data_IF_101623788482
#
_entry.id   IF_101623788482
#
_cell.length_a   1.000
_cell.length_b   1.000
_cell.length_c   1.000
_cell.angle_alpha   90.00
_cell.angle_beta   90.00
_cell.angle_gamma   90.00
#
_symmetry.space_group_name_H-M   'P 1'
#
loop_
_entity.id
_entity.type
_entity.pdbx_description
1 polymer ?
#
# COMPACT_ATOMS: atom_id res chain seq x y z
N UNK A 1 -29.53 6.90 -30.32
CA UNK A 1 -28.15 7.58 -30.80
C UNK A 1 -26.81 6.63 -30.74
N UNK A 2 -25.83 6.48 -31.21
CA UNK A 2 -24.65 5.56 -31.40
C UNK A 2 -23.67 6.27 -30.20
N UNK A 3 -23.42 5.27 -29.50
CA UNK A 3 -22.29 5.98 -28.42
C UNK A 3 -21.06 6.35 -29.02
N UNK A 4 -20.66 7.52 -28.87
CA UNK A 4 -19.17 8.34 -29.73
C UNK A 4 -18.46 7.37 -28.60
N UNK A 5 -17.53 7.11 -29.48
CA UNK A 5 -15.95 6.51 -29.23
C UNK A 5 -15.67 7.77 -28.15
N UNK A 6 -14.62 7.64 -27.02
CA UNK A 6 -14.29 8.05 -25.93
C UNK A 6 -13.51 7.56 -25.26
N UNK A 7 -12.11 7.99 -25.08
CA UNK A 7 -11.23 7.53 -24.08
C UNK A 7 -11.11 8.40 -22.92
N UNK A 8 -10.15 7.78 -21.92
CA UNK A 8 -9.96 9.01 -20.75
C UNK A 8 -8.33 8.18 -20.19
N UNK A 9 -7.38 8.87 -19.73
CA UNK A 9 -6.65 8.53 -19.55
C UNK A 9 -6.50 8.84 -17.77
N UNK A 10 -6.49 7.65 -16.85
CA UNK A 10 -6.43 7.30 -15.20
C UNK A 10 -5.71 8.22 -14.55
N UNK A 11 -5.62 8.33 -13.64
CA UNK A 11 -4.83 8.76 -12.66
C UNK A 11 -3.64 8.48 -12.56
N UNK A 12 -3.45 7.16 -12.49
CA UNK A 12 -2.29 6.07 -12.37
C UNK A 12 -1.61 5.74 -14.41
N UNK A 13 -1.96 6.78 -15.00
CA UNK A 13 -1.49 6.93 -16.48
C UNK A 13 -2.05 5.63 -17.10
N UNK A 14 -3.14 4.84 -16.88
CA UNK A 14 -3.77 3.75 -17.74
C UNK A 14 -4.69 4.39 -18.58
N UNK A 15 -4.82 3.95 -19.78
CA UNK A 15 -5.63 4.87 -20.92
C UNK A 15 -6.61 3.64 -20.81
N UNK A 16 -8.10 4.59 -20.43
CA UNK A 16 -9.39 3.65 -20.55
C UNK A 16 -10.09 4.25 -21.74
N UNK A 17 -10.83 2.97 -22.60
CA UNK A 17 -11.75 3.63 -23.99
C UNK A 17 -12.49 2.73 -24.02
N UNK A 18 -13.72 3.22 -24.63
CA UNK A 18 -15.00 2.71 -24.57
C UNK A 18 -15.62 2.99 -26.48
N UNK A 19 -15.92 2.42 -26.63
CA UNK A 19 -16.12 2.55 -28.53
C UNK A 19 -17.65 1.75 -29.07
N UNK A 20 -18.19 1.95 -29.81
CA UNK A 20 -19.34 1.01 -30.53
C UNK A 20 -18.33 0.13 -30.84
N UNK A 21 -19.12 -1.38 -30.89
CA UNK A 21 -18.99 -2.52 -30.94
C UNK A 21 -18.12 -2.56 -32.25
N UNK A 22 -17.06 -2.33 -32.73
CA UNK A 22 -16.36 -2.66 -34.36
C UNK A 22 -15.14 -4.29 -33.94
N UNK A 23 -15.83 -5.59 -34.66
CA UNK A 23 -14.92 -6.18 -34.58
C UNK A 23 -13.64 -6.05 -34.84
N UNK A 24 -13.20 -5.56 -36.38
CA UNK A 24 -12.00 -5.24 -37.12
C UNK A 24 -11.04 -4.69 -36.13
N UNK A 25 -11.49 -3.42 -34.95
CA UNK A 25 -10.51 -2.76 -34.29
C UNK A 25 -10.55 -3.74 -32.80
N UNK A 26 -11.61 -4.44 -32.63
CA UNK A 26 -11.06 -5.53 -31.00
C UNK A 26 -10.25 -6.43 -31.69
N UNK A 27 -10.75 -7.45 -33.09
CA UNK A 27 -9.21 -8.37 -33.92
C UNK A 27 -7.74 -6.83 -33.61
N UNK A 28 -7.67 -6.40 -34.19
CA UNK A 28 -6.78 -5.57 -34.02
C UNK A 28 -6.23 -5.07 -33.13
N UNK A 29 -7.08 -5.13 -31.73
CA UNK A 29 -6.50 -4.70 -30.43
C UNK A 29 -5.81 -5.95 -29.84
N UNK A 30 -6.26 -7.03 -30.19
CA UNK A 30 -6.07 -8.68 -29.55
C UNK A 30 -4.61 -8.65 -30.21
N UNK A 31 -4.58 -8.29 -31.62
CA UNK A 31 -3.31 -9.02 -32.44
C UNK A 31 -2.13 -8.26 -32.26
N UNK A 32 -2.21 -6.56 -31.92
CA UNK A 32 -0.94 -5.86 -31.68
C UNK A 32 -0.53 -5.99 -30.07
N UNK A 33 -1.67 -5.99 -29.66
CA UNK A 33 -1.02 -5.63 -28.18
C UNK A 33 -1.33 -7.16 -27.52
N UNK A 34 -0.21 -7.27 -26.21
CA UNK A 34 0.02 -8.25 -25.49
C UNK A 34 -1.40 -8.15 -24.07
N UNK A 35 -2.18 -10.00 -24.49
CA UNK A 35 -2.95 -10.05 -23.51
C UNK A 35 -2.48 -9.22 -21.75
N UNK A 36 -1.25 -9.10 -21.52
CA UNK A 36 -0.57 -7.88 -20.26
C UNK A 36 -0.78 -7.05 -20.61
N UNK A 37 -0.87 -6.13 -21.48
CA UNK A 37 -0.94 -5.13 -21.60
C UNK A 37 -2.24 -4.26 -21.87
N UNK A 38 -3.40 -5.20 -21.75
CA UNK A 38 -5.01 -5.06 -21.78
C UNK A 38 -5.66 -5.58 -20.74
N UNK A 39 -6.60 -5.07 -20.59
CA UNK A 39 -7.90 -5.81 -19.70
C UNK A 39 -9.45 -5.48 -20.39
N UNK A 40 -10.21 -5.83 -20.30
CA UNK A 40 -11.11 -5.53 -20.64
C UNK A 40 -11.99 -5.75 -19.11
N UNK A 41 -12.73 -4.75 -18.37
CA UNK A 41 -13.75 -4.55 -17.83
C UNK A 41 -14.78 -4.84 -18.42
N UNK A 42 -15.76 -5.54 -17.88
CA UNK A 42 -16.91 -6.31 -18.46
C UNK A 42 -18.70 -4.98 -17.54
N UNK A 43 -17.93 -4.48 -16.43
CA UNK A 43 -18.87 -3.46 -15.52
C UNK A 43 -19.40 -2.52 -16.35
N UNK A 44 -17.94 -1.97 -16.80
CA UNK A 44 -17.84 -0.15 -18.02
C UNK A 44 -18.22 -0.98 -18.77
N UNK A 45 -17.74 -1.87 -19.80
CA UNK A 45 -17.73 -2.14 -21.17
C UNK A 45 -16.70 -1.56 -21.86
N UNK A 46 -15.40 -1.65 -21.00
CA UNK A 46 -14.25 -0.41 -21.31
C UNK A 46 -13.17 -1.25 -21.53
N UNK A 47 -12.09 -1.00 -22.90
CA UNK A 47 -10.73 -1.26 -22.39
C UNK A 47 -9.83 -0.64 -21.47
N UNK A 48 -9.08 -1.26 -21.09
CA UNK A 48 -8.00 -0.39 -19.96
C UNK A 48 -6.79 -0.90 -20.66
N UNK A 49 -5.67 -0.02 -20.77
CA UNK A 49 -4.40 -0.39 -21.28
C UNK A 49 -3.33 0.09 -20.67
N UNK A 50 -2.28 -0.45 -20.25
CA UNK A 50 -1.11 0.00 -19.67
C UNK A 50 -0.18 0.71 -20.15
N UNK A 51 0.18 1.90 -19.74
CA UNK A 51 1.33 3.49 -20.03
C UNK A 51 2.11 2.85 -21.37
N UNK A 52 2.93 1.64 -20.56
CA UNK A 52 4.30 1.58 -21.37
C UNK A 52 3.85 1.13 -22.99
N UNK A 53 3.09 0.00 -22.74
CA UNK A 53 3.34 -0.24 -24.54
C UNK A 53 2.02 -0.65 -24.95
N UNK A 54 0.77 -0.98 -24.13
CA UNK A 54 -0.67 -0.99 -24.53
C UNK A 54 -1.35 0.63 -24.69
N UNK A 55 -1.09 1.80 -23.93
CA UNK A 55 -1.58 2.67 -24.40
C UNK A 55 -1.35 3.22 -25.79
N UNK A 56 0.20 3.41 -25.75
CA UNK A 56 0.21 4.21 -27.33
C UNK A 56 -0.39 3.50 -28.44
N UNK A 57 -0.22 1.56 -28.65
CA UNK A 57 -0.78 1.07 -29.39
C UNK A 57 -2.14 1.34 -29.61
N UNK A 58 -2.75 1.51 -28.15
CA UNK A 58 -4.04 1.31 -28.68
C UNK A 58 -4.65 3.11 -29.17
N UNK A 59 -3.88 4.09 -28.54
CA UNK A 59 -3.91 5.73 -29.27
C UNK A 59 -4.30 5.25 -30.69
N UNK A 60 -2.75 4.80 -31.67
CA UNK A 60 -2.70 4.84 -32.56
C UNK A 60 -4.02 4.07 -33.45
N UNK A 61 -4.53 2.77 -33.15
CA UNK A 61 -5.67 2.18 -33.38
C UNK A 61 -6.77 2.71 -33.43
N UNK A 62 -7.38 3.57 -32.41
CA UNK A 62 -8.06 4.03 -31.74
C UNK A 62 -8.38 5.14 -32.85
N UNK A 63 -7.39 5.91 -33.22
CA UNK A 63 -7.05 7.28 -34.32
C UNK A 63 -7.56 6.73 -35.62
N UNK A 64 -7.08 5.57 -36.15
CA UNK A 64 -7.38 5.06 -37.19
C UNK A 64 -8.72 4.66 -37.58
N UNK A 65 -9.19 4.26 -36.34
CA UNK A 65 -11.04 3.65 -36.62
C UNK A 65 -11.90 4.58 -36.60
N UNK A 66 -11.42 5.65 -35.24
CA UNK A 66 -11.57 6.43 -35.10
C UNK A 66 -11.23 7.95 -34.67
N UNK A 67 -11.05 8.56 -35.71
CA UNK A 67 -10.40 9.49 -36.07
C UNK A 67 -10.88 10.79 -35.31
N UNK A 68 -12.22 11.03 -34.80
CA UNK A 68 -12.82 12.05 -34.46
C UNK A 68 -13.17 11.30 -32.58
N UNK A 69 -12.39 10.46 -32.24
CA UNK A 69 -12.61 10.23 -30.58
C UNK A 69 -11.73 11.41 -29.76
N UNK A 70 -12.27 11.47 -28.85
CA UNK A 70 -12.01 12.71 -28.21
C UNK A 70 -11.50 11.70 -26.67
N UNK A 71 -9.87 12.22 -26.60
CA UNK A 71 -9.38 11.87 -25.30
C UNK A 71 -9.44 13.11 -24.14
N UNK A 72 -9.93 12.47 -22.80
CA UNK A 72 -9.87 13.36 -22.10
C UNK A 72 -8.81 13.22 -21.08
N UNK A 73 -7.99 13.83 -20.56
CA UNK A 73 -6.53 13.43 -19.51
C UNK A 73 -7.26 14.42 -17.96
N UNK A 74 -7.66 13.15 -17.61
CA UNK A 74 -7.82 12.79 -16.17
C UNK A 74 -6.71 12.83 -15.07
N UNK A 75 -5.31 12.92 -15.50
CA UNK A 75 -4.53 13.31 -14.68
C UNK A 75 -4.20 14.55 -14.03
N UNK A 76 -4.54 15.52 -14.50
CA UNK A 76 -4.30 16.49 -13.57
C UNK A 76 -5.82 16.54 -12.68
N UNK A 77 -7.01 16.36 -12.84
CA UNK A 77 -7.88 16.18 -12.01
C UNK A 77 -7.24 15.77 -10.55
N UNK A 78 -6.40 14.65 -10.06
CA UNK A 78 -6.66 13.85 -9.34
C UNK A 78 -6.15 14.91 -8.28
N UNK A 79 -6.74 15.33 -7.31
CA UNK A 79 -6.14 16.15 -6.08
C UNK A 79 -5.80 14.59 -4.95
N UNK A 80 -4.62 14.99 -4.79
CA UNK A 80 -3.87 14.01 -3.79
C UNK A 80 -4.95 14.06 -2.21
N UNK A 81 -5.35 12.82 -2.09
CA UNK A 81 -6.31 13.03 -0.58
C UNK A 81 -5.69 14.28 0.11
N UNK A 82 -6.12 14.88 0.67
CA UNK A 82 -5.74 15.30 2.31
C UNK A 82 -4.40 14.40 3.10
N UNK A 83 -3.58 14.62 3.20
CA UNK A 83 -2.91 13.64 4.09
C UNK A 83 -3.48 13.82 5.07
N UNK A 84 -3.94 12.38 5.34
CA UNK A 84 -4.27 11.62 6.68
C UNK A 84 -3.46 12.26 7.43
N UNK A 85 -3.95 13.51 8.45
CA UNK A 85 -3.12 13.79 9.44
C UNK A 85 -3.51 12.00 10.57
N UNK A 86 -2.39 11.03 10.16
CA UNK A 86 -1.88 10.60 11.63
C UNK A 86 -1.14 11.53 12.31
N UNK A 87 -1.78 11.91 13.46
CA UNK A 87 -1.61 11.99 14.96
C UNK A 87 -0.81 10.91 14.83
N UNK A 88 0.42 11.22 14.43
CA UNK A 88 1.35 9.62 15.48
C UNK A 88 1.06 9.10 16.42
N UNK A 89 0.52 8.28 16.68
CA UNK A 89 -0.27 7.75 18.40
C UNK A 89 0.83 7.94 19.16
N UNK A 90 1.38 9.11 20.43
CA UNK A 90 1.55 9.21 21.12
C UNK A 90 2.39 7.61 21.75
N UNK A 91 3.47 6.47 20.73
CA UNK A 91 3.59 5.61 21.61
C UNK A 91 3.93 5.84 23.18
N UNK A 92 3.26 5.26 23.70
CA UNK A 92 4.17 5.44 25.48
C UNK A 92 5.55 4.56 25.74
N UNK A 93 6.51 5.43 26.04
CA UNK A 93 7.95 4.97 26.01
C UNK A 93 8.03 3.62 26.25
N UNK A 94 7.00 2.91 28.35
CA UNK A 94 7.22 2.18 28.85
C UNK A 94 6.73 1.15 27.63
N UNK A 95 6.02 1.07 27.40
CA UNK A 95 4.70 -0.24 26.54
C UNK A 95 6.10 -0.41 25.07
N UNK A 96 6.86 0.93 24.52
CA UNK A 96 7.47 0.76 23.48
C UNK A 96 8.98 -0.25 23.75
N UNK A 97 9.69 -0.01 25.24
CA UNK A 97 10.68 -0.53 25.71
C UNK A 97 10.59 -2.14 26.10
N UNK A 98 9.04 -2.48 25.94
CA UNK A 98 9.18 -3.70 26.01
C UNK A 98 8.43 -4.27 24.94
N UNK A 99 8.74 -3.90 23.38
CA UNK A 99 8.20 -3.87 22.48
C UNK A 99 6.76 -4.81 22.35
N UNK A 100 5.56 -3.92 23.10
CA UNK A 100 4.02 -4.43 23.06
C UNK A 100 3.71 -3.49 23.08
N UNK A 101 2.51 -3.80 22.50
CA UNK A 101 0.87 -2.18 22.28
C UNK A 101 0.51 -2.27 23.52
N UNK A 102 0.25 -0.81 23.85
CA UNK A 102 -1.07 -0.53 25.32
C UNK A 102 -1.87 -1.18 25.25
N UNK A 103 -2.31 -2.24 24.25
CA UNK A 103 -3.91 -2.96 24.62
C UNK A 103 -3.40 -4.31 24.87
N UNK A 104 -2.13 -4.54 24.89
CA UNK A 104 -1.39 -6.31 24.68
C UNK A 104 -1.92 -6.57 26.08
N UNK A 105 -2.27 -8.17 26.44
CA UNK A 105 -2.98 -8.60 27.50
C UNK A 105 -1.87 -8.67 28.42
N UNK A 106 -1.88 -9.04 29.66
CA UNK A 106 -1.32 -9.09 30.52
C UNK A 106 -0.28 -10.31 30.73
N UNK A 107 -0.52 -11.23 30.18
CA UNK A 107 0.02 -12.65 29.71
C UNK A 107 1.13 -12.20 28.62
N UNK A 108 0.91 -11.53 27.40
CA UNK A 108 1.99 -11.00 26.65
C UNK A 108 3.30 -10.44 27.08
N UNK A 109 2.61 -9.15 28.17
CA UNK A 109 3.45 -8.10 28.77
C UNK A 109 4.54 -9.19 29.69
N UNK A 110 3.77 -9.90 30.56
CA UNK A 110 4.97 -10.84 31.08
C UNK A 110 5.78 -12.14 30.60
N UNK A 111 5.33 -12.03 29.15
CA UNK A 111 6.23 -13.13 28.68
C UNK A 111 7.21 -12.45 27.56
N UNK A 112 6.61 -11.15 27.42
CA UNK A 112 8.10 -9.93 26.37
C UNK A 112 8.69 -10.05 27.79
N UNK A 113 8.60 -9.50 28.82
CA UNK A 113 9.65 -9.43 29.88
C UNK A 113 10.74 -9.96 30.00
N UNK A 114 10.44 -11.59 30.24
CA UNK A 114 10.53 -12.89 30.80
C UNK A 114 11.95 -13.01 29.33
N UNK A 115 11.47 -12.87 28.46
CA UNK A 115 12.35 -12.91 26.95
C UNK A 115 13.30 -12.00 26.92
N UNK A 116 12.83 -10.73 27.06
CA UNK A 116 13.72 -9.64 27.15
C UNK A 116 14.87 -10.03 28.34
N UNK A 117 14.13 -10.14 29.19
CA UNK A 117 15.42 -10.49 30.32
C UNK A 117 16.26 -11.42 30.35
N UNK A 118 16.08 -12.61 29.50
CA UNK A 118 16.90 -13.72 29.52
C UNK A 118 17.90 -13.48 28.34
N UNK A 119 17.39 -12.72 27.15
CA UNK A 119 17.99 -11.70 26.41
C UNK A 119 19.26 -11.06 26.89
N UNK A 120 18.86 -9.97 27.59
CA UNK A 120 19.69 -9.08 28.28
C UNK A 120 20.32 -8.98 29.47
N UNK A 121 20.27 -10.16 30.43
CA UNK A 121 20.47 -10.16 31.29
C UNK A 121 22.36 -10.47 31.19
N UNK A 122 22.98 -9.83 32.18
CA UNK A 122 24.26 -9.01 32.68
C UNK A 122 25.00 -10.45 32.87
N UNK A 123 24.49 -11.27 32.91
CA UNK A 123 25.11 -12.99 33.52
C UNK A 123 25.30 -13.57 32.15
N UNK A 124 24.35 -13.53 30.98
CA UNK A 124 24.18 -14.14 29.94
C UNK A 124 25.02 -13.31 28.99
N UNK A 125 25.57 -11.85 29.15
CA UNK A 125 26.65 -11.57 28.32
C UNK A 125 28.14 -11.57 28.58
N UNK A 126 28.47 -11.46 27.23
CA UNK A 126 30.09 -11.56 27.30
C UNK A 126 30.80 -10.46 28.08
N UNK A 127 31.92 -10.47 28.91
CA UNK A 127 32.33 -9.49 29.35
C UNK A 127 32.55 -7.90 29.21
N UNK A 128 32.60 -7.96 27.78
CA UNK A 128 32.66 -6.53 26.61
C UNK A 128 31.10 -5.84 27.25
N UNK A 129 29.95 -6.73 27.11
CA UNK A 129 28.68 -6.27 27.45
C UNK A 129 27.89 -6.30 28.29
N UNK A 130 28.61 -6.52 29.59
CA UNK A 130 28.04 -6.77 30.40
C UNK A 130 27.26 -5.09 31.22
N UNK A 131 27.73 -3.98 30.75
CA UNK A 131 27.23 -2.91 31.82
C UNK A 131 26.05 -2.26 30.90
N UNK A 132 26.11 -2.85 29.30
CA UNK A 132 24.95 -2.75 28.44
C UNK A 132 24.00 -3.18 28.53
N UNK A 133 24.06 -4.77 29.05
CA UNK A 133 23.11 -5.77 29.79
C UNK A 133 22.39 -5.12 30.92
N UNK A 134 22.97 -4.20 32.21
CA UNK A 134 22.84 -4.00 33.51
C UNK A 134 22.02 -2.90 33.11
N UNK A 135 22.05 -1.99 32.25
CA UNK A 135 21.21 -0.68 31.74
C UNK A 135 20.35 -1.21 31.03
N UNK A 136 20.46 -2.09 29.67
CA UNK A 136 19.17 -2.39 29.38
C UNK A 136 17.84 -3.69 30.58
N UNK A 137 18.64 -4.04 31.80
CA UNK A 137 18.02 -4.77 32.77
C UNK A 137 16.99 -4.11 33.64
N UNK A 138 17.85 -2.69 33.85
CA UNK A 138 17.07 -1.22 35.00
C UNK A 138 15.87 -1.14 33.69
N UNK A 139 16.45 -0.78 32.77
CA UNK A 139 15.26 -0.20 31.73
C UNK A 139 14.07 -1.03 31.46
N UNK A 140 14.29 -2.60 31.65
CA UNK A 140 13.13 -3.41 31.13
C UNK A 140 12.21 -4.04 32.88
N UNK A 141 12.68 -3.40 34.14
CA UNK A 141 12.59 -3.50 35.02
C UNK A 141 11.50 -2.49 35.09
N UNK A 142 12.15 -1.69 34.73
CA UNK A 142 11.25 0.12 35.03
C UNK A 142 9.65 -0.02 34.56
N UNK A 143 9.83 -0.16 33.31
CA UNK A 143 9.04 -0.36 32.42
C UNK A 143 7.60 -1.17 32.64
N UNK A 144 8.43 -2.62 32.85
CA UNK A 144 7.36 -4.05 33.43
C UNK A 144 6.74 -3.06 34.57
N UNK A 145 7.19 -2.67 35.72
CA UNK A 145 6.35 -2.32 36.23
C UNK A 145 5.72 -1.10 36.40
N UNK A 146 5.82 -0.40 35.77
CA UNK A 146 5.33 0.85 35.01
C UNK A 146 3.75 0.29 34.58
N UNK A 147 3.97 -0.58 33.44
CA UNK A 147 3.00 -0.91 32.64
C UNK A 147 2.20 -2.28 33.36
N UNK A 148 2.94 -2.77 34.14
CA UNK A 148 2.21 -3.99 34.87
C UNK A 148 1.02 -3.14 36.06
N UNK A 149 1.60 -2.17 36.77
CA UNK A 149 0.59 -1.16 37.56
C UNK A 149 -0.92 -1.14 36.49
N UNK A 150 -0.45 -0.33 35.56
CA UNK A 150 -1.48 0.82 34.54
C UNK A 150 -2.79 -0.98 34.05
N UNK A 151 -2.16 -1.71 34.09
CA UNK A 151 -3.38 -2.41 33.06
C UNK A 151 -3.80 -3.86 34.39
N UNK A 152 -3.01 -3.31 35.92
CA UNK A 152 -4.05 -3.66 36.76
C UNK A 152 -5.06 -3.01 37.32
N UNK A 153 -5.35 -1.86 36.82
CA UNK A 153 -6.73 -1.32 37.67
C UNK A 153 -7.47 -1.49 36.23
#
# INVERSE_FOLDING_TARGET
MPSLAHGSWRWDSRLEISFPYNRDLVEAIKSQIDPHYREWSPSTKTWIFEPALGAPTALRLLRFYHPDIEITDNRSTYQEPPPRFTTEPKIDPDFTTLYVLPEAPRCVIDAAFKALAREYHPDCLPAGERERGHERMVQLNTAYERVRERVAS
#
